data_IF_480527704052
#
_entry.id   IF_480527704052
#
_cell.length_a   1.000
_cell.length_b   1.000
_cell.length_c   1.000
_cell.angle_alpha   90.00
_cell.angle_beta   90.00
_cell.angle_gamma   90.00
#
_symmetry.space_group_name_H-M   'P 1'
#
loop_
_entity.id
_entity.type
_entity.pdbx_description
1 polymer ?
#
# COMPACT_ATOMS: atom_id res chain seq x y z
N UNK A 1 8.60 -5.13 -15.99
CA UNK A 1 7.24 -5.94 -16.65
C UNK A 1 7.03 -7.31 -16.40
N UNK A 2 7.41 -7.92 -14.97
CA UNK A 2 7.06 -8.49 -14.36
C UNK A 2 5.84 -9.08 -13.76
N UNK A 3 5.02 -10.15 -13.84
CA UNK A 3 4.06 -10.19 -12.64
C UNK A 3 4.72 -11.00 -11.74
N UNK A 4 4.74 -10.23 -10.47
CA UNK A 4 4.86 -10.38 -9.32
C UNK A 4 3.84 -11.43 -8.45
N UNK A 5 4.30 -12.96 -7.73
CA UNK A 5 3.66 -13.00 -6.83
C UNK A 5 3.84 -12.75 -5.07
N UNK A 6 3.38 -12.57 -4.42
CA UNK A 6 4.06 -12.84 -2.92
C UNK A 6 3.57 -13.67 -2.22
N UNK A 7 4.59 -14.37 -1.47
CA UNK A 7 4.64 -14.81 -0.77
C UNK A 7 5.05 -15.01 0.72
N UNK A 8 4.45 -16.57 1.24
CA UNK A 8 5.75 -16.08 2.73
C UNK A 8 4.52 -16.05 3.87
N UNK A 9 4.88 -16.64 5.40
CA UNK A 9 4.25 -16.34 6.46
C UNK A 9 3.26 -14.97 6.65
N UNK A 10 4.19 -13.79 6.30
CA UNK A 10 3.84 -12.36 6.30
C UNK A 10 2.52 -11.84 5.48
N UNK A 11 2.46 -12.46 4.28
CA UNK A 11 1.42 -12.26 3.22
C UNK A 11 0.23 -13.07 3.81
N UNK A 12 0.36 -13.95 4.54
CA UNK A 12 -0.93 -15.19 5.05
C UNK A 12 -1.43 -14.27 6.10
N UNK A 13 -0.63 -13.66 6.75
CA UNK A 13 -1.06 -12.59 8.11
C UNK A 13 -1.99 -11.77 7.64
N UNK A 14 -1.97 -10.54 6.26
CA UNK A 14 -2.28 -9.70 5.96
C UNK A 14 -4.15 -9.54 6.15
N UNK A 15 -4.50 -8.98 5.53
CA UNK A 15 -5.80 -8.32 5.63
C UNK A 15 -6.14 -8.55 3.87
N UNK A 16 -7.51 -8.88 3.55
CA UNK A 16 -7.37 -8.67 1.93
C UNK A 16 -7.05 -7.29 1.60
N UNK A 17 -7.34 -6.00 2.27
CA UNK A 17 -7.71 -4.67 2.22
C UNK A 17 -5.75 -4.33 1.88
N UNK A 18 -5.11 -4.96 2.55
CA UNK A 18 -3.69 -4.52 2.78
C UNK A 18 -2.74 -5.93 1.84
N UNK A 19 -3.39 -6.69 1.23
CA UNK A 19 -2.92 -7.56 -0.52
C UNK A 19 -3.64 -6.75 -1.30
N UNK A 20 -4.59 -6.37 -1.68
CA UNK A 20 -5.22 -4.94 -2.54
C UNK A 20 -3.75 -4.37 -2.77
N UNK A 21 -3.78 -3.58 -1.14
CA UNK A 21 -2.59 -2.36 -1.88
C UNK A 21 -1.34 -2.42 -1.88
N UNK A 22 -0.48 -3.64 -1.80
CA UNK A 22 0.46 -4.49 -2.44
C UNK A 22 0.29 -4.84 -3.97
N UNK A 23 -0.79 -5.24 -4.09
CA UNK A 23 -1.30 -5.28 -5.76
C UNK A 23 -1.22 -4.24 -6.65
N UNK A 24 -2.29 -2.81 -6.16
CA UNK A 24 -1.93 -2.33 -6.97
C UNK A 24 -0.18 -1.08 -6.72
N UNK A 25 -0.18 -1.15 -5.98
CA UNK A 25 1.14 -0.34 -5.97
C UNK A 25 2.47 -1.36 -6.39
N UNK A 26 2.20 -2.79 -7.21
CA UNK A 26 2.99 -3.59 -7.39
C UNK A 26 3.33 -2.66 -8.89
N UNK A 27 2.68 -1.78 -9.61
CA UNK A 27 2.98 -0.89 -10.94
C UNK A 27 4.08 -0.14 -10.85
N UNK A 28 3.91 0.70 -9.50
CA UNK A 28 5.27 1.59 -9.35
C UNK A 28 6.57 0.98 -9.27
N UNK A 29 6.62 -0.14 -8.56
CA UNK A 29 7.40 -1.42 -8.72
C UNK A 29 8.07 -1.99 -10.17
N UNK A 30 7.30 -1.53 -11.03
CA UNK A 30 7.80 -1.62 -12.62
C UNK A 30 6.82 -3.25 -13.41
N UNK A 31 6.03 -3.39 -11.91
CA UNK A 31 5.46 -4.60 -12.47
C UNK A 31 3.99 -4.22 -13.35
N UNK A 32 3.39 -5.45 -13.78
CA UNK A 32 2.27 -5.42 -14.94
C UNK A 32 1.20 -5.88 -13.92
N UNK A 33 1.41 -6.62 -13.32
CA UNK A 33 0.42 -7.33 -11.91
C UNK A 33 1.40 -7.67 -10.62
N UNK A 34 0.65 -7.72 -9.77
CA UNK A 34 0.57 -8.46 -8.32
C UNK A 34 0.25 -9.11 -8.01
N UNK A 35 0.04 -10.13 -7.86
CA UNK A 35 -0.84 -11.41 -7.70
C UNK A 35 -0.55 -12.37 -5.86
N UNK A 36 -1.36 -12.51 -5.25
CA UNK A 36 -1.67 -13.64 -4.14
C UNK A 36 -2.21 -14.78 -4.61
N UNK A 37 -1.58 -15.96 -3.81
CA UNK A 37 -2.70 -17.39 -3.81
C UNK A 37 -3.95 -16.84 -2.63
N UNK A 38 -5.19 -17.03 -3.60
CA UNK A 38 -6.30 -17.06 -2.61
C UNK A 38 -6.15 -18.35 -0.96
N UNK A 39 -6.24 -17.95 0.25
CA UNK A 39 -6.85 -18.64 1.05
C UNK A 39 -7.59 -18.18 1.64
N UNK A 40 -8.21 -18.84 3.16
CA UNK A 40 -9.27 -18.77 3.71
C UNK A 40 -9.89 -17.43 3.78
N UNK A 41 -8.37 -16.35 3.82
CA UNK A 41 -9.11 -14.98 4.40
C UNK A 41 -9.90 -14.17 2.94
N UNK A 42 -9.41 -15.02 2.00
CA UNK A 42 -9.49 -14.64 0.92
C UNK A 42 -11.15 -15.03 0.55
N UNK A 43 -11.49 -16.56 0.79
CA UNK A 43 -12.90 -17.04 0.85
C UNK A 43 -13.89 -15.76 1.89
N UNK A 44 -13.24 -15.64 3.22
CA UNK A 44 -14.29 -15.28 4.04
C UNK A 44 -14.50 -13.73 3.88
N UNK A 45 -13.41 -13.02 2.71
CA UNK A 45 -13.79 -11.74 2.55
C UNK A 45 -14.74 -11.61 1.62
N UNK A 46 -15.08 -12.47 0.36
CA UNK A 46 -15.84 -12.85 -1.02
C UNK A 46 -17.18 -13.21 -0.15
N UNK A 47 -16.84 -14.01 0.93
CA UNK A 47 -18.45 -14.90 1.52
C UNK A 47 -19.40 -13.74 1.76
N UNK A 48 -21.02 -13.81 1.21
CA UNK A 48 -22.32 -13.14 1.08
C UNK A 48 -21.93 -12.14 0.76
N UNK A 49 -21.01 -11.58 -0.14
CA UNK A 49 -21.08 -9.90 -0.88
C UNK A 49 -22.12 -10.46 -2.27
N UNK A 50 -22.47 -8.82 -2.83
CA UNK A 50 -23.64 -9.18 -3.48
C UNK A 50 -23.48 -10.13 -5.23
N UNK A 51 -22.23 -9.63 -5.06
CA UNK A 51 -21.64 -10.55 -6.71
C UNK A 51 -21.16 -12.03 -6.12
N UNK A 52 -20.94 -12.19 -5.40
CA UNK A 52 -20.22 -13.36 -5.26
C UNK A 52 -21.67 -14.97 -5.08
N UNK A 53 -20.97 -15.61 -5.61
CA UNK A 53 -21.62 -17.12 -5.88
C UNK A 53 -22.89 -17.45 -4.57
N UNK A 54 -23.56 -18.44 -4.56
CA UNK A 54 -24.31 -18.65 -3.41
C UNK A 54 -24.90 -20.02 -3.44
N UNK A 55 -24.92 -20.28 -2.50
CA UNK A 55 -25.06 -22.12 -1.96
C UNK A 55 -24.12 -22.86 -2.14
N UNK A 56 -24.98 -24.28 -3.32
CA UNK A 56 -23.76 -24.61 -4.37
C UNK A 56 -22.60 -24.57 -4.83
N UNK A 57 -23.26 -23.17 -5.72
CA UNK A 57 -22.13 -22.50 -6.28
C UNK A 57 -20.67 -21.61 -5.81
N UNK A 58 -20.95 -21.91 -4.53
CA UNK A 58 -20.48 -21.01 -3.86
C UNK A 58 -19.26 -22.09 -3.11
N UNK A 59 -19.74 -23.43 -2.89
CA UNK A 59 -18.70 -24.54 -2.58
C UNK A 59 -17.67 -24.48 -4.04
N UNK A 60 -18.32 -24.85 -5.09
CA UNK A 60 -17.87 -24.57 -6.42
C UNK A 60 -16.91 -24.57 -6.51
N UNK A 61 -17.05 -22.79 -6.33
CA UNK A 61 -16.53 -21.41 -6.39
C UNK A 61 -15.08 -21.99 -5.98
N UNK A 62 -15.16 -21.91 -3.95
CA UNK A 62 -13.89 -22.20 -2.76
C UNK A 62 -13.58 -23.27 -3.61
N UNK A 63 -13.87 -24.41 -4.14
CA UNK A 63 -13.02 -25.70 -4.46
C UNK A 63 -12.43 -25.47 -5.58
N UNK A 64 -12.51 -24.75 -6.80
CA UNK A 64 -11.66 -24.09 -7.53
C UNK A 64 -10.56 -23.58 -7.38
N UNK A 65 -11.06 -21.95 -6.79
CA UNK A 65 -10.16 -21.32 -6.30
C UNK A 65 -9.09 -22.05 -4.81
N UNK A 66 -9.09 -22.51 -4.68
CA UNK A 66 -8.33 -23.41 -3.25
C UNK A 66 -6.81 -23.68 -4.13
N UNK A 67 -7.50 -24.45 -5.62
CA UNK A 67 -6.37 -24.68 -6.77
C UNK A 67 -5.78 -24.10 -7.29
N UNK A 68 -5.69 -22.87 -7.12
CA UNK A 68 -5.19 -21.50 -7.50
C UNK A 68 -3.81 -20.91 -7.05
N UNK A 69 -3.37 -22.28 -6.19
CA UNK A 69 -1.66 -21.81 -5.64
C UNK A 69 -0.60 -22.59 -6.86
N UNK A 70 0.16 -21.83 -6.56
CA UNK A 70 1.31 -22.05 -7.28
C UNK A 70 1.92 -23.70 -7.30
N UNK A 71 1.93 -24.53 -8.34
CA UNK A 71 2.44 -25.36 -8.38
C UNK A 71 4.22 -25.91 -6.88
N UNK A 72 3.98 -27.25 -7.08
CA UNK A 72 5.23 -26.99 -6.47
C UNK A 72 6.23 -27.48 -6.98
N UNK A 73 7.50 -26.58 -7.02
CA UNK A 73 8.85 -26.88 -7.87
C UNK A 73 8.65 -25.89 -9.10
N UNK A 74 7.59 -24.86 -9.32
CA UNK A 74 7.31 -24.00 -9.83
C UNK A 74 8.77 -23.18 -9.93
N UNK A 75 9.29 -22.64 -11.36
CA UNK A 75 10.30 -21.73 -11.91
C UNK A 75 10.12 -20.40 -12.22
N UNK A 76 10.65 -19.19 -11.00
CA UNK A 76 10.50 -18.20 -11.52
C UNK A 76 11.62 -17.68 -12.25
N UNK A 77 11.86 -16.62 -12.82
CA UNK A 77 12.34 -15.94 -13.58
C UNK A 77 13.24 -14.78 -12.83
N UNK A 78 13.10 -14.46 -11.70
CA UNK A 78 13.61 -14.12 -10.31
C UNK A 78 12.80 -14.40 -9.09
N UNK A 79 13.59 -14.08 -7.77
CA UNK A 79 12.97 -14.22 -6.63
C UNK A 79 13.84 -13.36 -5.69
N UNK A 80 13.06 -12.75 -4.82
CA UNK A 80 13.71 -11.76 -3.65
C UNK A 80 12.90 -11.53 -2.42
N UNK A 81 13.73 -12.07 -2.04
CA UNK A 81 13.40 -12.31 -0.53
C UNK A 81 13.73 -11.20 0.30
N UNK A 82 12.47 -10.45 1.16
CA UNK A 82 12.29 -9.13 2.21
C UNK A 82 12.10 -9.66 3.08
N UNK A 83 13.14 -8.76 4.07
CA UNK A 83 12.90 -9.06 5.53
C UNK A 83 12.32 -8.36 5.98
N UNK A 84 10.65 -8.53 6.67
CA UNK A 84 9.83 -7.16 7.01
C UNK A 84 9.88 -6.88 8.10
N UNK A 85 10.83 -7.28 9.21
CA UNK A 85 11.32 -7.20 10.74
C UNK A 85 12.29 -6.26 10.67
N UNK A 86 12.73 -5.68 9.53
CA UNK A 86 13.64 -4.69 9.54
C UNK A 86 12.95 -3.16 9.12
N UNK A 87 11.52 -3.60 8.43
CA UNK A 87 11.08 -2.00 7.52
C UNK A 87 10.59 -0.94 8.48
N UNK A 88 10.67 -0.02 8.32
CA UNK A 88 10.41 1.00 9.43
C UNK A 88 9.24 1.68 8.10
N UNK A 89 8.35 2.47 9.09
CA UNK A 89 7.67 3.30 8.25
C UNK A 89 7.94 4.22 7.51
N UNK A 90 7.87 4.45 5.96
CA UNK A 90 8.35 4.81 4.75
C UNK A 90 7.43 6.37 4.29
N UNK A 91 8.39 7.61 3.89
CA UNK A 91 7.94 8.24 3.53
C UNK A 91 8.70 8.73 2.17
N UNK A 92 8.34 9.35 1.26
CA UNK A 92 8.34 9.85 0.15
C UNK A 92 8.90 11.31 0.73
N UNK A 93 10.31 11.95 -0.01
CA UNK A 93 10.65 12.81 -0.34
C UNK A 93 10.95 13.39 -1.24
N UNK A 94 10.51 13.21 -2.65
CA UNK A 94 10.75 13.76 -3.77
C UNK A 94 9.10 13.51 -5.17
N UNK A 95 9.66 13.10 -6.37
CA UNK A 95 8.33 13.16 -6.94
C UNK A 95 8.56 11.85 -7.89
N UNK A 96 8.90 10.85 -7.41
CA UNK A 96 8.60 9.26 -7.66
C UNK A 96 8.59 8.70 -6.69
N UNK A 97 8.37 7.40 -6.81
CA UNK A 97 8.51 6.31 -5.80
C UNK A 97 9.61 5.86 -5.58
N UNK A 98 10.28 6.03 -6.03
CA UNK A 98 12.11 5.40 -6.16
C UNK A 98 12.42 6.31 -5.09
N UNK A 99 12.12 7.65 -4.68
CA UNK A 99 12.21 8.85 -3.76
C UNK A 99 11.94 8.38 -2.66
N UNK A 100 12.10 7.53 -1.76
CA UNK A 100 11.65 7.11 -0.23
C UNK A 100 12.62 6.75 0.08
N UNK A 101 12.49 7.16 1.65
CA UNK A 101 13.05 6.88 3.00
C UNK A 101 12.57 6.12 4.34
N UNK A 102 12.86 5.64 5.11
CA UNK A 102 12.67 5.99 6.82
C UNK A 102 11.73 6.88 7.02
N UNK A 103 10.88 7.43 8.14
CA UNK A 103 10.14 8.73 8.30
C UNK A 103 11.18 8.97 9.00
N UNK A 104 12.29 8.69 10.52
CA UNK A 104 13.25 9.04 10.69
C UNK A 104 14.21 9.40 10.18
N UNK A 105 14.40 9.13 8.48
CA UNK A 105 15.82 9.28 8.01
C UNK A 105 16.18 10.81 7.71
N UNK A 106 17.02 10.80 7.09
CA UNK A 106 17.20 12.31 6.59
C UNK A 106 17.34 12.25 4.88
N UNK A 107 16.89 12.93 4.13
CA UNK A 107 17.22 13.14 2.93
C UNK A 107 18.43 12.95 2.40
N UNK A 108 18.27 12.18 1.94
CA UNK A 108 19.66 11.60 0.72
C UNK A 108 20.50 12.70 0.51
N UNK A 109 21.83 12.78 0.35
CA UNK A 109 22.58 13.72 -0.33
C UNK A 109 22.68 13.30 -1.79
N UNK A 110 22.38 14.57 -2.48
CA UNK A 110 22.88 15.07 -3.51
C UNK A 110 23.57 14.02 -4.51
N UNK A 111 23.42 12.77 -5.27
CA UNK A 111 24.19 11.82 -6.13
C UNK A 111 24.55 12.30 -7.38
N UNK A 112 24.51 13.60 -7.51
CA UNK A 112 24.89 14.27 -9.14
C UNK A 112 24.33 14.48 -9.94
N UNK A 113 22.56 13.64 -9.76
CA UNK A 113 21.70 13.40 -10.46
C UNK A 113 21.00 14.77 -10.69
N UNK A 114 20.95 15.56 -12.33
CA UNK A 114 19.94 16.84 -12.19
C UNK A 114 18.55 16.60 -12.12
N UNK A 115 18.11 15.27 -12.05
CA UNK A 115 16.55 14.66 -11.89
C UNK A 115 16.54 14.89 -10.28
N UNK A 116 17.31 14.41 -9.69
CA UNK A 116 16.88 14.24 -8.26
C UNK A 116 17.12 15.83 -7.60
N UNK A 117 18.04 16.68 -8.21
CA UNK A 117 18.28 18.34 -7.01
C UNK A 117 16.92 19.01 -8.23
N UNK A 118 16.32 18.92 -9.37
CA UNK A 118 15.44 19.53 -9.73
C UNK A 118 14.22 18.72 -8.74
N UNK A 119 13.78 17.78 -8.00
CA UNK A 119 12.87 17.09 -7.55
C UNK A 119 12.79 18.00 -6.06
N UNK A 120 14.16 17.46 -5.50
CA UNK A 120 14.24 18.24 -4.12
C UNK A 120 13.89 20.15 -3.96
N UNK A 121 14.41 20.59 -4.86
CA UNK A 121 13.79 21.91 -5.20
C UNK A 121 12.21 22.17 -5.65
N UNK A 122 11.95 21.20 -6.61
CA UNK A 122 10.61 21.35 -6.82
C UNK A 122 9.66 20.98 -5.23
N UNK A 123 10.40 19.89 -4.57
CA UNK A 123 9.48 19.85 -3.15
C UNK A 123 9.97 20.26 -2.10
N UNK A 124 10.77 21.39 -2.23
CA UNK A 124 11.61 22.24 -1.19
C UNK A 124 11.83 21.70 0.02
N UNK A 125 12.61 20.54 -0.69
CA UNK A 125 13.44 19.39 0.78
C UNK A 125 14.89 19.73 0.54
N UNK A 126 15.18 19.73 1.78
CA UNK A 126 16.85 19.90 1.83
C UNK A 126 17.69 18.67 1.99
N UNK A 127 18.61 18.30 1.11
CA UNK A 127 19.44 17.05 1.30
C UNK A 127 20.06 17.62 3.01
N UNK A 128 20.18 15.95 3.32
CA UNK A 128 20.55 15.92 4.56
C UNK A 128 20.03 16.59 5.92
N UNK A 129 18.73 16.55 5.43
CA UNK A 129 17.56 17.21 6.44
C UNK A 129 16.63 16.01 6.76
N UNK A 130 15.71 16.32 7.99
CA UNK A 130 14.98 15.27 8.13
C UNK A 130 13.94 15.58 7.27
N UNK A 131 12.34 15.03 7.36
CA UNK A 131 10.81 15.56 7.27
C UNK A 131 10.47 15.51 8.69
N UNK A 132 10.91 15.07 9.61
CA UNK A 132 9.94 15.00 10.98
C UNK A 132 10.24 16.73 10.95
N UNK A 133 9.00 17.11 11.96
CA UNK A 133 8.90 18.30 11.95
C UNK A 133 8.80 19.19 11.34
N UNK A 134 9.04 19.58 9.82
CA UNK A 134 8.80 20.45 8.76
C UNK A 134 7.56 20.72 9.22
N UNK A 135 7.29 21.65 9.27
CA UNK A 135 5.82 22.72 8.92
C UNK A 135 5.26 21.86 7.57
N UNK A 136 3.80 21.64 7.84
CA UNK A 136 2.60 20.78 6.67
C UNK A 136 1.58 22.48 6.85
N UNK A 137 1.10 23.02 5.23
CA UNK A 137 -0.06 23.80 5.03
C UNK A 137 -1.24 22.89 5.19
N UNK A 138 -1.20 21.58 4.68
CA UNK A 138 -2.03 20.25 4.05
C UNK A 138 -2.28 19.06 4.29
N UNK A 139 -2.82 18.52 4.74
CA UNK A 139 -3.05 17.11 5.04
C UNK A 139 -4.08 16.79 4.10
N UNK A 140 -3.66 15.64 3.30
CA UNK A 140 -4.94 15.15 2.30
C UNK A 140 -4.77 13.81 2.80
N UNK A 141 -5.92 13.02 3.04
CA UNK A 141 -6.08 11.58 3.59
C UNK A 141 -7.10 11.11 2.77
N UNK A 142 -7.03 10.26 2.03
CA UNK A 142 -7.54 9.81 0.78
C UNK A 142 -6.66 9.13 -0.39
N UNK A 143 -6.75 8.28 -1.13
CA UNK A 143 -6.22 8.02 -2.40
C UNK A 143 -7.00 7.21 -3.56
N UNK A 144 -7.03 6.69 -4.65
CA UNK A 144 -7.46 5.85 -5.20
C UNK A 144 -7.02 4.03 -4.44
N UNK A 145 -5.94 3.89 -4.03
CA UNK A 145 -5.56 2.99 -3.29
C UNK A 145 -5.90 2.65 -2.07
N UNK A 146 -5.75 3.55 -0.99
CA UNK A 146 -5.80 3.71 0.34
C UNK A 146 -6.75 4.71 0.66
N UNK A 147 -8.56 4.19 0.42
CA UNK A 147 -9.49 5.12 1.34
C UNK A 147 -10.57 4.62 1.15
N UNK A 148 -10.54 3.12 1.77
CA UNK A 148 -11.61 1.92 1.66
C UNK A 148 -11.96 2.07 3.57
N UNK A 149 -12.88 1.54 3.71
CA UNK A 149 -13.46 1.81 5.05
C UNK A 149 -12.61 1.90 6.23
N UNK A 150 -12.17 0.71 6.46
CA UNK A 150 -10.35 0.18 7.27
C UNK A 150 -9.24 1.38 6.98
N UNK A 151 -9.03 1.53 5.94
CA UNK A 151 -8.00 2.66 5.75
C UNK A 151 -8.52 4.28 6.76
N UNK A 152 -9.53 4.30 6.62
CA UNK A 152 -10.30 5.40 7.07
C UNK A 152 -10.94 5.41 8.43
N UNK A 153 -10.95 4.46 8.98
CA UNK A 153 -11.10 3.99 10.58
C UNK A 153 -9.60 4.21 11.40
N UNK A 154 -8.62 3.59 10.74
CA UNK A 154 -7.11 3.68 10.94
C UNK A 154 -6.78 4.90 11.28
N UNK A 155 -6.68 5.76 9.98
CA UNK A 155 -6.95 7.30 10.41
C UNK A 155 -7.57 8.39 11.79
N UNK A 156 -9.02 7.67 11.74
CA UNK A 156 -9.54 8.15 12.35
C UNK A 156 -9.35 7.49 14.28
N UNK A 157 -8.60 6.26 14.63
CA UNK A 157 -8.25 5.89 15.29
C UNK A 157 -6.54 6.69 15.97
N UNK A 158 -6.30 7.11 15.07
CA UNK A 158 -4.88 8.05 15.34
C UNK A 158 -5.26 9.33 15.46
N UNK A 159 -6.50 10.19 14.95
CA UNK A 159 -6.30 11.35 15.23
C UNK A 159 -7.72 11.43 16.21
N UNK A 160 -8.04 10.46 16.67
CA UNK A 160 -9.22 10.08 18.02
C UNK A 160 -9.10 11.26 18.83
N UNK A 161 -9.79 12.57 19.50
CA UNK A 161 -9.73 13.42 20.78
C UNK A 161 -8.42 14.28 20.34
N UNK A 162 -8.34 14.25 19.26
CA UNK A 162 -6.84 15.17 18.58
C UNK A 162 -7.91 16.67 17.61
N UNK A 163 -7.22 17.75 17.51
CA UNK A 163 -7.87 19.01 16.81
C UNK A 163 -6.70 18.96 15.92
N UNK A 164 -7.20 19.14 14.43
CA UNK A 164 -6.27 19.56 13.32
C UNK A 164 -5.73 21.02 13.83
N UNK A 165 -4.95 22.00 14.01
CA UNK A 165 -3.82 22.82 13.67
C UNK A 165 -4.63 23.83 12.76
N UNK A 166 -4.77 25.12 13.21
CA UNK A 166 -5.41 26.18 12.99
C UNK A 166 -4.86 26.35 11.56
N UNK A 167 -3.80 25.83 11.87
CA UNK A 167 -2.84 26.50 9.88
C UNK A 167 -2.95 25.59 9.15
N UNK A 168 -3.59 24.27 8.86
CA UNK A 168 -3.18 23.03 8.41
C UNK A 168 -4.90 22.93 7.95
N UNK A 169 -4.87 22.95 6.92
CA UNK A 169 -6.05 22.55 5.85
C UNK A 169 -5.94 20.92 5.87
N UNK A 170 -6.79 20.22 6.23
CA UNK A 170 -7.20 18.87 6.45
C UNK A 170 -8.55 18.48 5.28
N UNK A 171 -8.20 17.88 4.24
CA UNK A 171 -9.14 17.11 3.70
C UNK A 171 -8.86 15.50 3.55
N UNK A 172 -10.31 14.54 3.68
CA UNK A 172 -10.15 13.39 3.70
C UNK A 172 -11.55 13.12 2.98
N UNK A 173 -11.03 11.99 1.78
CA UNK A 173 -11.48 11.98 0.62
C UNK A 173 -11.38 10.32 0.83
N UNK A 174 -13.17 9.97 0.94
CA UNK A 174 -13.41 8.33 0.86
C UNK A 174 -13.40 8.26 -0.51
N UNK A 175 -12.81 6.50 -0.69
CA UNK A 175 -12.89 6.04 -1.73
C UNK A 175 -14.07 5.68 -2.86
N UNK A 176 -15.26 5.50 -2.47
CA UNK A 176 -16.32 5.74 -3.07
C UNK A 176 -17.31 6.46 -2.02
N UNK A 177 -18.86 6.40 -2.44
CA UNK A 177 -20.01 7.23 -2.20
C UNK A 177 -20.78 6.37 -1.20
N UNK A 178 -20.49 5.30 -1.12
CA UNK A 178 -20.45 4.06 -0.06
C UNK A 178 -20.09 4.06 0.87
N UNK A 179 -18.84 4.22 1.27
CA UNK A 179 -17.87 4.49 1.80
C UNK A 179 -17.76 5.73 2.72
N UNK A 180 -18.40 7.02 1.99
CA UNK A 180 -18.77 8.08 2.86
C UNK A 180 -20.02 8.09 3.60
N UNK A 181 -21.34 7.08 2.92
CA UNK A 181 -22.33 7.11 4.12
C UNK A 181 -22.21 6.33 4.99
#
# INVERSE_FOLDING_TARGET
>A
GHVIEYRGNTVSSLSLEQRMTICNMSIEAGARAGMFAPDQSTFDYLENRPMSPKGDDWVKAVNKWSNLVTDDGAIFDKEVDIDIDVLQPMITFGTNPGMVMSIDAEVPHHNGSQSFKQALNYMKVESGKPLLEKPIDVVFIGSCTNSRLSDLQDAADILKDRKVDSNVRTMIVPGSQAIKA
#
